data_IF_384958204332
#
_entry.id   IF_384958204332
#
_cell.length_a   1.000
_cell.length_b   1.000
_cell.length_c   1.000
_cell.angle_alpha   90.00
_cell.angle_beta   90.00
_cell.angle_gamma   90.00
#
_symmetry.space_group_name_H-M   'P 1'
#
loop_
_entity.id
_entity.type
_entity.pdbx_description
1 polymer ?
#
# COMPACT_ATOMS: atom_id res chain seq x y z
N UNK A 1 19.73 -26.25 -55.44
CA UNK A 1 19.64 -27.23 -55.39
C UNK A 1 20.63 -28.29 -54.57
N UNK A 2 20.41 -28.63 -53.20
CA UNK A 2 19.50 -29.51 -52.99
C UNK A 2 19.44 -29.82 -51.33
N UNK A 3 18.79 -29.09 -50.50
CA UNK A 3 18.79 -29.22 -48.95
C UNK A 3 17.70 -30.43 -49.18
N UNK A 4 18.02 -31.53 -48.65
CA UNK A 4 17.22 -33.07 -48.52
C UNK A 4 17.05 -33.07 -47.15
N UNK A 5 15.70 -33.62 -47.41
CA UNK A 5 14.85 -34.47 -46.80
C UNK A 5 14.51 -34.07 -45.08
N UNK A 6 13.39 -33.50 -45.47
CA UNK A 6 11.95 -34.47 -44.07
C UNK A 6 12.39 -35.41 -43.28
N UNK A 7 12.15 -35.23 -42.19
CA UNK A 7 11.98 -36.37 -41.27
C UNK A 7 10.47 -35.87 -40.72
N UNK A 8 9.63 -36.72 -40.51
CA UNK A 8 8.48 -36.90 -40.17
C UNK A 8 8.62 -37.10 -38.57
N UNK A 9 7.99 -36.66 -37.46
CA UNK A 9 7.11 -37.73 -36.73
C UNK A 9 6.37 -36.51 -35.77
N UNK A 10 4.93 -36.86 -35.54
CA UNK A 10 3.81 -36.66 -34.32
C UNK A 10 4.23 -37.25 -33.40
N UNK A 11 4.45 -36.04 -32.66
CA UNK A 11 4.52 -36.00 -30.96
C UNK A 11 4.17 -35.01 -30.22
N UNK A 12 2.77 -35.16 -28.88
CA UNK A 12 2.31 -34.99 -28.28
C UNK A 12 1.59 -33.17 -27.86
N UNK A 13 0.27 -33.33 -28.41
CA UNK A 13 -0.92 -32.49 -27.74
C UNK A 13 -0.62 -32.53 -26.55
N UNK A 14 -0.11 -31.29 -25.66
CA UNK A 14 -0.04 -31.01 -24.39
C UNK A 14 0.70 -30.09 -23.45
N UNK A 15 0.49 -28.98 -23.64
CA UNK A 15 0.73 -28.02 -22.81
C UNK A 15 -0.71 -26.91 -22.78
N UNK A 16 -1.81 -26.83 -22.25
CA UNK A 16 -2.61 -25.86 -22.35
C UNK A 16 -1.94 -25.19 -21.01
N UNK A 17 -1.22 -24.32 -21.26
CA UNK A 17 -0.24 -23.38 -20.35
C UNK A 17 -1.93 -22.84 -19.81
N UNK A 18 -2.17 -22.71 -18.42
CA UNK A 18 -3.23 -21.94 -18.12
C UNK A 18 -2.26 -20.81 -17.89
N UNK A 19 -2.92 -19.89 -18.46
CA UNK A 19 -2.73 -18.74 -18.15
C UNK A 19 -3.28 -18.42 -16.87
N UNK A 20 -2.02 -18.87 -15.49
CA UNK A 20 -1.96 -18.06 -14.56
C UNK A 20 -2.26 -16.87 -14.61
N UNK A 21 -3.31 -16.09 -14.66
CA UNK A 21 -3.69 -14.73 -14.18
C UNK A 21 -2.98 -14.26 -12.96
N UNK A 22 -1.61 -14.69 -12.82
CA UNK A 22 -0.80 -14.17 -12.16
C UNK A 22 -1.77 -12.85 -11.19
N UNK A 23 -1.95 -12.72 -9.76
CA UNK A 23 -2.60 -11.78 -9.51
C UNK A 23 -1.41 -10.57 -9.49
N UNK A 24 -2.62 -9.30 -9.81
CA UNK A 24 -1.42 -8.23 -10.14
C UNK A 24 -1.21 -8.00 -8.63
N UNK A 25 0.53 -8.21 -8.21
CA UNK A 25 1.01 -8.19 -7.16
C UNK A 25 1.08 -6.48 -6.76
N UNK A 26 -0.38 -6.00 -6.08
CA UNK A 26 -0.70 -4.84 -5.52
C UNK A 26 0.73 -4.48 -5.19
N UNK A 27 1.64 -3.36 -5.97
CA UNK A 27 3.02 -3.21 -5.40
C UNK A 27 2.72 -2.38 -4.12
N UNK A 28 3.52 -2.92 -3.44
CA UNK A 28 3.13 -2.52 -1.90
C UNK A 28 2.40 -1.24 -1.07
N UNK A 29 1.53 -1.16 -1.13
CA UNK A 29 1.27 -0.17 0.23
C UNK A 29 1.32 0.40 1.45
N UNK A 30 2.97 1.03 1.24
CA UNK A 30 3.79 1.14 2.52
C UNK A 30 2.10 2.27 3.73
N UNK A 31 2.56 0.86 4.65
CA UNK A 31 1.53 1.71 5.79
C UNK A 31 2.63 1.94 6.90
N UNK A 32 2.22 3.09 7.28
CA UNK A 32 2.73 3.70 8.54
C UNK A 32 1.78 3.83 9.44
N UNK A 33 2.54 3.37 10.65
CA UNK A 33 1.70 3.16 12.17
C UNK A 33 2.72 3.97 13.14
N UNK A 34 1.73 4.87 13.43
CA UNK A 34 2.80 6.46 14.48
C UNK A 34 1.73 7.25 15.34
N UNK A 35 2.35 8.10 15.81
CA UNK A 35 1.46 9.60 16.47
C UNK A 35 1.61 10.33 15.94
N UNK A 36 0.50 11.12 15.44
CA UNK A 36 0.32 12.33 14.52
C UNK A 36 1.43 13.38 15.65
N UNK A 37 2.18 14.27 14.88
CA UNK A 37 2.95 15.07 15.35
C UNK A 37 2.48 16.72 15.30
N UNK A 38 2.41 16.48 13.92
CA UNK A 38 1.82 17.64 13.18
C UNK A 38 1.54 17.23 11.88
N UNK A 39 0.09 18.20 11.65
CA UNK A 39 -0.63 18.31 10.11
C UNK A 39 -0.98 19.53 9.59
N UNK A 40 -0.09 19.46 8.19
CA UNK A 40 -0.18 20.81 7.90
C UNK A 40 -1.27 20.44 6.49
N UNK A 41 -2.03 20.79 5.49
CA UNK A 41 -2.90 20.73 4.61
C UNK A 41 -2.44 19.57 3.18
N UNK A 42 -1.60 19.83 3.03
CA UNK A 42 -0.48 18.50 2.28
C UNK A 42 0.47 17.67 2.91
N UNK A 43 0.52 18.28 4.06
CA UNK A 43 1.63 17.29 4.73
C UNK A 43 1.62 16.67 6.20
N UNK A 44 1.51 15.53 6.38
CA UNK A 44 1.31 14.84 7.38
C UNK A 44 2.86 14.23 8.04
N UNK A 45 2.94 15.03 9.28
CA UNK A 45 4.48 14.63 10.24
C UNK A 45 3.86 13.43 11.27
N UNK A 46 4.46 12.14 10.77
CA UNK A 46 4.22 11.11 12.06
C UNK A 46 5.14 10.49 12.38
N UNK A 47 5.21 10.59 13.96
CA UNK A 47 5.89 9.62 14.67
C UNK A 47 6.02 8.32 14.86
N UNK A 48 6.86 7.72 14.02
CA UNK A 48 6.53 5.92 14.19
C UNK A 48 6.81 5.59 15.35
N UNK A 49 6.96 3.96 15.55
CA UNK A 49 6.96 3.32 16.91
C UNK A 49 8.51 3.13 16.81
N UNK A 50 9.30 3.59 15.65
CA UNK A 50 10.76 2.68 16.35
C UNK A 50 11.49 4.37 16.68
N UNK A 51 10.22 5.54 16.72
CA UNK A 51 10.83 6.64 17.36
C UNK A 51 11.18 8.00 15.59
N UNK A 52 11.49 7.41 15.17
CA UNK A 52 11.40 8.10 14.06
C UNK A 52 10.36 9.03 13.33
N UNK A 53 11.18 9.93 12.51
CA UNK A 53 9.62 11.20 12.07
C UNK A 53 9.61 11.01 10.79
N UNK A 54 8.93 10.44 10.30
CA UNK A 54 8.37 10.59 8.88
C UNK A 54 7.42 11.93 8.34
N UNK A 55 7.82 12.34 7.06
CA UNK A 55 6.93 13.36 6.36
C UNK A 55 5.65 12.90 5.42
N UNK A 56 5.09 12.78 5.41
CA UNK A 56 4.10 11.88 4.38
C UNK A 56 3.43 12.85 3.82
N UNK A 57 3.51 13.07 2.03
CA UNK A 57 2.54 13.89 1.65
C UNK A 57 1.33 13.87 1.18
N UNK A 58 0.26 14.94 1.31
CA UNK A 58 -1.02 14.11 0.90
C UNK A 58 -1.91 14.88 0.10
N UNK A 59 -2.83 14.44 -0.67
CA UNK A 59 -3.54 15.10 -1.48
C UNK A 59 -4.07 16.07 -1.19
N UNK A 60 -4.53 17.28 -1.68
CA UNK A 60 -5.34 18.45 -1.46
C UNK A 60 -6.67 18.12 -0.58
N UNK A 61 -7.41 18.53 0.45
CA UNK A 61 -8.81 18.35 0.85
C UNK A 61 -8.56 17.08 2.00
N UNK A 62 -7.32 15.69 1.86
CA UNK A 62 -7.34 15.04 3.14
C UNK A 62 -7.85 16.05 4.21
N UNK A 63 -8.42 14.72 4.86
CA UNK A 63 -9.20 15.01 6.50
C UNK A 63 -8.75 13.92 6.97
N UNK A 64 -7.82 14.56 8.22
CA UNK A 64 -8.05 13.12 9.33
C UNK A 64 -8.56 12.83 10.14
N UNK A 65 -9.46 11.57 9.58
CA UNK A 65 -10.70 10.81 10.78
C UNK A 65 -10.02 10.89 11.93
N UNK A 66 -10.18 11.11 13.00
CA UNK A 66 -9.83 10.26 14.44
C UNK A 66 -10.19 10.98 15.83
N UNK A 67 -10.49 10.31 16.50
CA UNK A 67 -10.59 10.76 17.69
C UNK A 67 -9.13 11.40 18.71
N UNK A 68 -9.72 12.50 18.84
CA UNK A 68 -8.88 13.09 19.85
C UNK A 68 -8.37 12.60 21.49
N UNK A 69 -7.35 12.72 21.96
CA UNK A 69 -7.42 12.22 22.98
C UNK A 69 -7.49 13.08 23.96
N UNK A 70 -8.64 12.65 24.78
CA UNK A 70 -9.56 13.58 26.30
C UNK A 70 -8.28 13.87 27.47
N UNK A 71 -8.44 14.77 27.36
CA UNK A 71 -7.54 15.65 28.67
C UNK A 71 -8.20 15.80 29.46
N UNK A 72 -7.55 15.71 31.35
CA UNK A 72 -8.39 16.24 32.21
C UNK A 72 -9.07 18.19 31.93
N UNK A 73 -7.94 18.74 30.99
CA UNK A 73 -8.80 19.87 30.82
C UNK A 73 -9.44 19.97 29.80
N UNK A 74 -10.17 19.39 29.06
CA UNK A 74 -10.94 18.93 27.98
C UNK A 74 -12.36 18.92 28.91
N UNK A 75 -12.63 18.41 30.50
CA UNK A 75 -13.50 18.57 31.26
C UNK A 75 -14.26 19.59 31.71
N UNK A 76 -15.24 19.98 31.20
CA UNK A 76 -16.07 21.38 31.71
C UNK A 76 -15.89 21.10 33.49
N UNK A 77 -16.47 22.20 33.83
CA UNK A 77 -16.83 22.54 35.53
C UNK A 77 -17.95 22.14 35.36
N UNK A 78 -18.68 21.46 35.63
CA UNK A 78 -20.36 20.81 35.94
C UNK A 78 -20.69 19.63 34.99
N UNK A 79 -19.71 18.81 34.15
CA UNK A 79 -20.06 18.14 33.69
C UNK A 79 -19.83 16.61 34.18
N UNK A 80 -19.59 16.94 35.61
CA UNK A 80 -19.43 15.26 36.90
C UNK A 80 -20.50 15.62 37.93
#
# INVERSE_FOLDING_TARGET
>A
MNLKTVMVVLGTISSLSVAGAGAAQAAGALRVRGTVVSFKPTLLTVKTRQGDTDAIKLKAGWKISGVANASATDIKQGDF
#
